data_IF_159009720927
#
_entry.id   IF_159009720927
#
_cell.length_a   1.000
_cell.length_b   1.000
_cell.length_c   1.000
_cell.angle_alpha   90.00
_cell.angle_beta   90.00
_cell.angle_gamma   90.00
#
_symmetry.space_group_name_H-M   'P 1'
#
loop_
_entity.id
_entity.type
_entity.pdbx_description
1 polymer ?
#
# COMPACT_ATOMS: atom_id res chain seq x y z
N UNK A 1 -16.69 -1.92 -15.83
CA UNK A 1 -16.20 -3.81 -15.81
C UNK A 1 -15.93 -4.19 -17.24
N UNK A 2 -14.94 -5.39 -17.51
CA UNK A 2 -15.12 -5.43 -18.79
C UNK A 2 -16.14 -6.95 -18.79
N UNK A 3 -16.34 -7.04 -18.02
CA UNK A 3 -17.70 -8.49 -17.50
C UNK A 3 -18.01 -7.97 -16.29
N UNK A 4 -19.91 -8.43 -16.26
CA UNK A 4 -20.27 -7.83 -15.22
C UNK A 4 -20.27 -9.43 -14.54
N UNK A 5 -19.83 -8.76 -12.97
CA UNK A 5 -19.72 -10.46 -11.88
C UNK A 5 -21.31 -10.94 -12.25
N UNK A 6 -20.97 -12.15 -11.38
CA UNK A 6 -22.06 -12.99 -11.29
C UNK A 6 -23.62 -12.42 -10.51
N UNK A 7 -24.53 -12.59 -10.55
CA UNK A 7 -25.19 -12.05 -9.70
C UNK A 7 -25.47 -12.17 -8.41
N UNK A 8 -25.33 -13.69 -7.82
CA UNK A 8 -25.31 -14.35 -6.55
C UNK A 8 -23.76 -13.90 -5.96
N UNK A 9 -23.23 -13.94 -6.91
CA UNK A 9 -22.04 -13.54 -5.91
C UNK A 9 -22.10 -12.54 -5.46
N UNK A 10 -22.26 -10.90 -6.76
CA UNK A 10 -23.11 -9.54 -5.90
C UNK A 10 -23.76 -9.20 -4.81
N UNK A 11 -25.06 -9.96 -4.84
CA UNK A 11 -26.03 -10.46 -3.54
C UNK A 11 -25.53 -11.29 -2.26
N UNK A 12 -24.73 -12.04 -2.59
CA UNK A 12 -24.02 -12.46 -1.36
C UNK A 12 -22.99 -11.57 -0.83
N UNK A 13 -22.55 -10.62 -1.31
CA UNK A 13 -21.26 -9.98 -0.75
C UNK A 13 -22.28 -8.35 -0.73
N UNK A 14 -23.55 -8.36 -0.79
CA UNK A 14 -24.06 -7.12 -0.52
C UNK A 14 -24.92 -7.48 0.87
N UNK A 15 -25.44 -8.72 0.90
CA UNK A 15 -25.74 -9.43 2.28
C UNK A 15 -25.05 -9.41 3.03
N UNK A 16 -23.50 -9.76 2.96
CA UNK A 16 -22.62 -9.41 4.24
C UNK A 16 -21.68 -8.04 4.41
N UNK A 17 -21.83 -6.84 3.61
CA UNK A 17 -21.08 -5.67 3.67
C UNK A 17 -22.42 -4.45 3.87
N UNK A 18 -23.21 -5.19 3.35
CA UNK A 18 -24.86 -4.09 3.05
C UNK A 18 -23.92 -3.12 1.88
N UNK A 19 -22.96 -3.33 0.55
CA UNK A 19 -22.79 -2.45 0.05
C UNK A 19 -23.68 -2.77 -1.18
N UNK A 20 -24.25 -1.34 -1.26
CA UNK A 20 -24.93 -1.52 -2.87
C UNK A 20 -23.90 -0.80 -3.94
N UNK A 21 -23.24 -1.54 -4.29
CA UNK A 21 -22.69 -1.79 -5.41
C UNK A 21 -23.14 -2.13 -6.83
N UNK A 22 -23.15 -0.73 -7.62
CA UNK A 22 -23.76 -0.94 -9.43
C UNK A 22 -22.94 -1.20 -10.47
N UNK A 23 -22.34 -2.62 -10.05
CA UNK A 23 -21.02 -2.83 -11.58
C UNK A 23 -22.09 -2.15 -12.83
N UNK A 24 -21.15 -1.29 -13.58
CA UNK A 24 -21.89 -0.94 -14.81
C UNK A 24 -20.38 -1.56 -16.38
N UNK A 25 -21.21 -1.34 -17.40
CA UNK A 25 -20.46 -1.60 -18.32
C UNK A 25 -19.37 -0.32 -18.68
N UNK A 26 -18.00 -0.30 -19.56
CA UNK A 26 -17.39 0.44 -19.98
C UNK A 26 -18.62 1.71 -20.65
N UNK A 27 -19.35 1.02 -21.44
CA UNK A 27 -20.30 2.09 -22.65
C UNK A 27 -21.22 2.57 -21.71
N UNK A 28 -21.87 2.04 -21.10
CA UNK A 28 -22.97 2.67 -20.28
C UNK A 28 -22.38 3.56 -19.19
N UNK A 29 -20.88 2.82 -18.80
CA UNK A 29 -20.17 4.58 -17.48
C UNK A 29 -20.10 5.72 -18.60
N UNK A 30 -20.26 5.50 -19.85
CA UNK A 30 -20.30 6.83 -21.15
C UNK A 30 -21.16 7.87 -20.80
N UNK A 31 -22.24 7.26 -20.67
CA UNK A 31 -23.60 7.85 -20.30
C UNK A 31 -24.29 8.22 -19.45
N UNK A 32 -23.43 7.91 -18.09
CA UNK A 32 -23.90 8.33 -16.76
C UNK A 32 -23.40 9.90 -16.36
N UNK A 33 -23.26 10.43 -15.43
CA UNK A 33 -22.86 11.81 -14.56
C UNK A 33 -22.15 11.16 -13.75
N UNK A 34 -21.14 11.81 -12.66
CA UNK A 34 -20.26 11.30 -11.69
C UNK A 34 -19.65 12.63 -11.11
N UNK A 35 -19.81 12.55 -9.54
CA UNK A 35 -19.51 13.52 -8.75
C UNK A 35 -18.10 13.46 -8.59
N UNK A 36 -17.11 12.39 -8.90
CA UNK A 36 -16.18 12.02 -8.97
C UNK A 36 -15.63 10.95 -9.55
N UNK A 37 -14.35 10.56 -9.95
CA UNK A 37 -13.73 9.51 -10.29
C UNK A 37 -12.93 9.55 -8.93
N UNK A 38 -12.39 8.15 -9.09
CA UNK A 38 -11.34 7.27 -7.89
C UNK A 38 -11.06 6.18 -8.11
N UNK A 39 -9.89 5.93 -8.92
CA UNK A 39 -9.47 4.92 -9.57
C UNK A 39 -8.23 4.27 -8.64
N UNK A 40 -8.38 2.78 -8.58
CA UNK A 40 -6.84 2.37 -7.14
C UNK A 40 -5.83 3.12 -7.05
N UNK A 41 -5.27 4.14 -8.58
CA UNK A 41 -4.06 4.83 -8.11
C UNK A 41 -4.06 5.76 -9.65
N UNK A 42 -3.70 7.34 -9.44
CA UNK A 42 -3.70 7.70 -10.61
C UNK A 42 -2.23 7.71 -11.14
N UNK A 43 -2.49 7.72 -12.83
CA UNK A 43 -0.72 7.68 -13.17
C UNK A 43 -1.38 8.00 -15.04
N UNK A 44 -0.19 8.25 -15.66
CA UNK A 44 -0.42 8.95 -17.26
C UNK A 44 -1.58 8.03 -17.84
N UNK A 45 -1.69 6.73 -17.81
CA UNK A 45 -2.13 6.00 -18.50
C UNK A 45 -3.93 6.48 -18.04
N UNK A 46 -4.25 6.21 -16.65
CA UNK A 46 -5.97 6.08 -15.69
C UNK A 46 -6.07 7.40 -16.53
N UNK A 47 -5.44 8.27 -16.05
CA UNK A 47 -5.79 9.96 -16.79
C UNK A 47 -6.39 10.00 -18.02
N UNK A 48 -5.55 9.21 -19.25
CA UNK A 48 -5.95 9.31 -20.67
C UNK A 48 -6.81 7.87 -20.38
N UNK A 49 -6.86 7.01 -20.17
CA UNK A 49 -8.36 6.22 -20.19
C UNK A 49 -9.44 6.54 -19.98
N UNK A 50 -9.48 7.68 -18.42
CA UNK A 50 -10.50 8.36 -17.62
C UNK A 50 -10.84 9.58 -18.73
N UNK A 51 -10.19 10.38 -19.65
CA UNK A 51 -10.19 11.35 -20.03
C UNK A 51 -11.75 12.03 -20.45
N UNK A 52 -12.58 11.00 -21.10
CA UNK A 52 -14.15 11.23 -21.56
C UNK A 52 -14.72 11.14 -20.26
N UNK A 53 -14.63 10.14 -19.35
CA UNK A 53 -15.07 10.50 -18.19
C UNK A 53 -15.05 11.23 -17.14
N UNK A 54 -14.06 12.12 -16.98
CA UNK A 54 -13.62 13.68 -16.65
C UNK A 54 -14.83 14.82 -16.81
N UNK A 55 -14.93 14.67 -18.32
CA UNK A 55 -15.40 15.82 -18.10
C UNK A 55 -17.41 15.71 -18.34
N UNK A 56 -17.60 14.42 -17.57
CA UNK A 56 -18.98 14.07 -17.14
C UNK A 56 -19.18 13.96 -15.40
N UNK A 57 -17.93 14.78 -14.57
CA UNK A 57 -17.69 14.91 -13.46
C UNK A 57 -18.31 16.22 -13.16
N UNK A 58 -18.72 16.64 -12.05
CA UNK A 58 -19.03 17.79 -11.66
C UNK A 58 -18.43 18.57 -11.29
N UNK A 59 -18.09 19.95 -11.46
CA UNK A 59 -17.27 20.73 -11.55
C UNK A 59 -16.26 21.20 -10.54
N UNK A 60 -16.41 20.53 -9.40
CA UNK A 60 -15.80 20.47 -7.99
C UNK A 60 -14.75 19.33 -8.00
N UNK A 61 -14.98 18.35 -8.91
CA UNK A 61 -13.95 17.67 -9.24
C UNK A 61 -13.05 17.46 -10.55
N UNK A 62 -13.94 18.41 -11.64
CA UNK A 62 -12.78 18.93 -12.97
C UNK A 62 -12.28 20.07 -12.32
N UNK A 63 -12.27 20.79 -11.26
CA UNK A 63 -11.28 21.97 -10.99
C UNK A 63 -10.34 21.41 -9.79
N UNK A 64 -10.48 19.86 -9.66
CA UNK A 64 -9.77 19.37 -8.53
C UNK A 64 -8.43 19.73 -9.03
N UNK A 65 -7.26 19.27 -8.05
CA UNK A 65 -5.79 18.82 -8.07
C UNK A 65 -5.94 17.38 -8.92
N UNK A 66 -7.06 16.81 -8.92
CA UNK A 66 -7.00 15.22 -9.24
C UNK A 66 -7.45 14.84 -10.61
N UNK A 67 -7.81 16.42 -10.89
CA UNK A 67 -8.44 15.72 -12.76
C UNK A 67 -7.21 15.70 -13.92
N UNK A 68 -6.33 16.63 -13.75
CA UNK A 68 -4.79 16.59 -14.59
C UNK A 68 -3.95 16.19 -14.63
N UNK A 69 -3.01 15.93 -15.20
CA UNK A 69 -1.94 15.27 -15.00
C UNK A 69 -0.90 16.13 -15.84
N UNK A 70 0.15 15.88 -14.92
CA UNK A 70 1.66 16.74 -15.64
C UNK A 70 2.76 16.01 -15.16
N UNK A 71 3.96 16.05 -16.41
CA UNK A 71 4.87 15.68 -15.72
C UNK A 71 5.64 15.84 -14.28
N UNK A 72 5.36 17.57 -13.94
CA UNK A 72 5.71 17.28 -12.50
C UNK A 72 5.11 16.74 -11.44
N UNK A 73 3.79 16.29 -11.93
CA UNK A 73 3.16 15.46 -10.50
C UNK A 73 3.93 14.10 -10.34
N UNK A 74 4.96 13.34 -11.31
CA UNK A 74 4.96 12.31 -11.25
C UNK A 74 6.21 12.24 -10.59
N UNK A 75 7.12 13.21 -10.18
CA UNK A 75 7.93 13.03 -8.76
C UNK A 75 7.22 13.05 -7.42
N UNK A 76 6.03 13.50 -7.47
CA UNK A 76 5.23 12.83 -6.27
C UNK A 76 5.02 11.54 -5.96
N UNK A 77 5.06 10.77 -6.94
CA UNK A 77 4.80 9.27 -6.53
C UNK A 77 6.19 8.92 -6.75
N UNK A 78 7.30 9.31 -6.50
CA UNK A 78 8.51 8.78 -6.69
C UNK A 78 8.86 8.66 -4.93
N UNK A 79 10.00 7.43 -5.06
CA UNK A 79 10.57 7.67 -3.64
C UNK A 79 11.37 8.73 -3.18
N UNK A 80 11.72 9.41 -4.08
CA UNK A 80 11.95 10.42 -3.39
C UNK A 80 11.18 11.30 -2.58
N UNK A 81 10.46 10.97 -2.77
CA UNK A 81 9.25 11.83 -1.63
C UNK A 81 8.90 11.24 -0.47
N UNK A 82 9.45 9.76 -0.07
CA UNK A 82 9.90 9.56 0.89
C UNK A 82 10.66 9.62 1.99
N UNK A 83 11.89 10.16 1.19
CA UNK A 83 13.00 10.75 2.13
C UNK A 83 13.11 11.81 2.06
N UNK A 84 12.31 13.04 1.35
CA UNK A 84 11.95 13.94 1.82
C UNK A 84 10.81 14.35 3.08
N UNK A 85 9.85 13.58 2.88
CA UNK A 85 9.47 13.40 4.61
C UNK A 85 9.90 12.79 5.89
N UNK A 86 11.06 11.67 5.17
CA UNK A 86 11.72 11.03 6.41
C UNK A 86 12.80 12.37 6.97
N UNK A 87 13.46 12.87 5.70
CA UNK A 87 14.39 13.89 6.44
C UNK A 87 13.66 14.99 7.70
N UNK A 88 12.85 15.59 6.91
CA UNK A 88 12.12 16.37 8.04
C UNK A 88 11.62 15.62 9.14
N UNK A 89 11.35 14.18 9.00
CA UNK A 89 11.21 13.86 10.15
C UNK A 89 12.32 13.33 11.02
N UNK A 90 13.02 13.14 10.65
CA UNK A 90 14.56 12.99 11.22
C UNK A 90 15.01 14.41 12.12
N UNK A 91 14.78 15.21 11.26
CA UNK A 91 15.08 16.92 11.89
C UNK A 91 14.39 17.02 13.01
N UNK A 92 12.99 16.49 13.11
CA UNK A 92 11.70 17.16 14.03
C UNK A 92 11.92 15.97 15.46
N UNK A 93 12.49 14.84 14.50
CA UNK A 93 12.76 13.29 16.10
C UNK A 93 14.54 13.06 15.89
N UNK A 94 14.82 13.94 16.58
CA UNK A 94 16.47 13.66 16.75
C UNK A 94 16.90 12.01 17.06
N UNK A 95 16.49 11.29 17.77
CA UNK A 95 16.88 9.86 17.98
C UNK A 95 16.23 8.89 17.11
N UNK A 96 15.83 9.01 15.78
CA UNK A 96 15.66 8.58 14.54
C UNK A 96 17.20 8.06 13.74
N UNK A 97 18.06 9.34 14.38
CA UNK A 97 19.38 8.64 13.36
C UNK A 97 19.18 9.14 12.01
N UNK A 98 20.54 9.78 11.60
CA UNK A 98 20.52 10.33 9.98
C UNK A 98 20.92 8.93 9.16
N UNK A 99 21.33 7.79 9.70
CA UNK A 99 21.52 6.80 8.71
C UNK A 99 20.60 6.08 8.13
N UNK A 100 19.15 6.09 8.64
CA UNK A 100 18.15 5.49 8.08
C UNK A 100 17.68 6.66 6.87
N UNK A 101 18.31 7.73 6.49
CA UNK A 101 18.11 8.40 5.29
C UNK A 101 18.32 7.44 4.09
N UNK A 102 17.55 7.75 2.96
CA UNK A 102 17.92 7.28 1.56
C UNK A 102 18.62 8.11 1.23
N UNK A 103 19.65 7.81 0.42
CA UNK A 103 20.80 8.38 -0.48
C UNK A 103 19.96 8.46 -2.18
N UNK A 104 20.22 9.49 -2.85
CA UNK A 104 20.18 9.19 -4.36
C UNK A 104 21.32 9.42 -4.64
N UNK A 105 20.94 8.47 -5.91
CA UNK A 105 22.22 7.85 -6.89
C UNK A 105 22.39 8.02 -8.12
N UNK A 106 23.16 8.54 -8.80
CA UNK A 106 22.66 8.45 -10.44
C UNK A 106 23.72 8.12 -11.31
N UNK A 107 24.90 7.45 -10.31
CA UNK A 107 26.00 7.13 -11.29
C UNK A 107 26.04 5.59 -10.65
N UNK A 108 26.16 4.48 -11.19
CA UNK A 108 26.93 3.37 -10.81
C UNK A 108 27.99 3.69 -9.34
N UNK A 109 28.92 4.24 -10.16
CA UNK A 109 30.27 4.58 -9.04
C UNK A 109 29.53 4.88 -7.77
N UNK A 110 28.70 6.14 -7.44
CA UNK A 110 28.00 6.40 -6.03
C UNK A 110 27.35 4.87 -5.42
N UNK A 111 27.13 4.03 -6.20
CA UNK A 111 26.12 2.91 -5.28
C UNK A 111 27.16 2.02 -5.08
N UNK A 112 28.05 1.88 -5.94
CA UNK A 112 29.25 0.97 -5.29
C UNK A 112 30.25 1.68 -4.35
N UNK A 113 30.36 3.06 -3.73
CA UNK A 113 31.00 3.42 -3.01
C UNK A 113 30.16 3.09 -1.30
N UNK A 114 28.76 3.01 -1.98
CA UNK A 114 28.16 2.91 -0.87
C UNK A 114 27.91 1.26 -0.47
N UNK A 115 28.02 0.52 -1.33
CA UNK A 115 27.80 -0.60 -0.81
C UNK A 115 29.65 -1.51 -0.52
N UNK A 116 30.11 -0.74 -0.39
CA UNK A 116 31.69 -0.81 -0.04
C UNK A 116 31.42 -0.90 1.57
N UNK A 117 30.77 0.22 2.16
CA UNK A 117 30.67 0.39 3.44
C UNK A 117 29.82 -0.49 4.32
N UNK A 118 28.45 -0.79 3.58
CA UNK A 118 27.28 -1.95 3.97
C UNK A 118 26.52 -2.65 3.63
N UNK A 119 26.00 -3.07 3.78
CA UNK A 119 24.78 -4.34 2.97
C UNK A 119 24.18 -3.05 2.59
N UNK A 120 23.10 -2.70 0.92
CA UNK A 120 22.48 -1.94 1.04
C UNK A 120 21.08 -2.24 0.18
N UNK A 121 20.03 -1.99 0.22
CA UNK A 121 19.16 -1.92 -0.64
C UNK A 121 18.63 -0.67 -1.36
N UNK A 122 18.97 -0.99 -2.96
CA UNK A 122 18.90 -0.25 -3.77
C UNK A 122 17.00 -0.54 -4.60
N UNK A 123 16.39 0.34 -4.84
CA UNK A 123 15.18 0.78 -5.38
C UNK A 123 15.11 1.40 -6.56
N UNK A 124 14.48 1.28 -7.46
CA UNK A 124 13.73 1.91 -8.80
C UNK A 124 13.00 2.94 -8.21
N UNK A 125 13.43 4.90 -8.56
CA UNK A 125 12.11 5.75 -7.84
C UNK A 125 10.72 5.40 -8.36
N UNK A 126 10.31 4.71 -9.65
CA UNK A 126 8.98 4.40 -9.63
C UNK A 126 8.99 2.75 -10.02
N UNK A 127 8.46 1.87 -9.12
CA UNK A 127 8.60 0.82 -9.09
C UNK A 127 6.79 0.30 -8.40
N UNK A 128 6.48 -1.10 -8.34
CA UNK A 128 5.81 -1.44 -7.58
C UNK A 128 5.74 -2.82 -7.54
N UNK A 129 5.01 -3.50 -6.64
CA UNK A 129 5.02 -5.23 -6.16
C UNK A 129 6.67 -5.39 -5.62
N UNK A 130 7.53 -4.98 -4.94
CA UNK A 130 8.99 -5.34 -4.79
C UNK A 130 9.41 -5.38 -6.20
N UNK A 131 9.10 -5.22 -7.23
CA UNK A 131 9.42 -4.90 -8.62
C UNK A 131 10.50 -3.69 -8.45
N UNK A 132 11.83 -3.64 -9.36
CA UNK A 132 12.64 -2.82 -8.77
C UNK A 132 13.68 -2.27 -7.44
N UNK A 133 13.59 -3.40 -6.89
CA UNK A 133 14.06 -3.51 -5.10
C UNK A 133 15.54 -4.69 -5.67
N UNK A 134 16.68 -4.11 -5.16
CA UNK A 134 17.70 -4.78 -5.03
C UNK A 134 18.21 -4.74 -3.75
N UNK A 135 18.61 -6.21 -3.42
CA UNK A 135 19.46 -6.40 -2.09
C UNK A 135 20.81 -6.47 -2.45
N UNK A 136 21.95 -5.98 -1.99
CA UNK A 136 23.65 -5.94 -2.56
C UNK A 136 23.70 -6.00 -1.29
N UNK A 137 24.51 -7.20 -1.30
CA UNK A 137 25.59 -7.31 0.02
C UNK A 137 26.71 -6.57 0.00
N UNK A 138 27.33 -6.20 0.91
CA UNK A 138 28.76 -5.58 1.41
C UNK A 138 29.68 -6.04 0.12
N UNK A 139 30.08 -4.87 -0.52
CA UNK A 139 30.89 -5.20 -1.44
C UNK A 139 30.82 -6.07 -2.47
N UNK A 140 30.05 -6.70 -2.84
CA UNK A 140 29.40 -7.57 -3.97
C UNK A 140 28.29 -7.19 -5.17
N UNK A 141 28.55 -6.48 -5.41
CA UNK A 141 27.69 -5.88 -7.10
C UNK A 141 27.58 -6.87 -7.94
N UNK A 142 27.11 -7.48 -8.50
CA UNK A 142 27.48 -8.52 -9.49
C UNK A 142 27.25 -7.82 -10.98
N UNK A 143 27.81 -8.27 -12.21
CA UNK A 143 27.58 -8.07 -13.18
C UNK A 143 26.29 -8.03 -13.77
N UNK A 144 25.32 -8.78 -13.73
CA UNK A 144 23.68 -8.90 -13.71
C UNK A 144 23.03 -7.53 -12.92
N UNK A 145 23.43 -7.53 -11.27
CA UNK A 145 23.20 -6.16 -10.78
C UNK A 145 23.30 -5.19 -11.10
N UNK A 146 24.14 -4.90 -12.11
CA UNK A 146 24.99 -3.76 -12.50
C UNK A 146 24.00 -3.24 -13.92
N UNK A 147 23.96 -4.48 -14.57
CA UNK A 147 23.02 -4.24 -15.79
C UNK A 147 22.03 -3.64 -15.50
N UNK A 148 21.64 -4.46 -14.53
CA UNK A 148 19.55 -3.92 -14.03
C UNK A 148 19.71 -2.42 -13.65
N UNK A 149 20.96 -1.93 -12.82
CA UNK A 149 21.02 -0.70 -12.39
C UNK A 149 20.78 0.36 -13.11
N UNK A 150 22.34 0.25 -14.19
CA UNK A 150 22.49 1.05 -15.27
C UNK A 150 21.24 1.22 -15.98
N UNK A 151 20.35 0.19 -16.44
CA UNK A 151 18.86 -0.05 -16.97
C UNK A 151 18.08 0.49 -16.27
N UNK A 152 18.05 1.02 -14.75
CA UNK A 152 17.16 1.53 -13.91
C UNK A 152 17.54 2.76 -14.19
N UNK A 153 19.28 3.54 -14.06
CA UNK A 153 19.74 4.79 -14.34
C UNK A 153 19.07 5.31 -15.43
N UNK A 154 19.34 4.73 -16.91
CA UNK A 154 18.68 5.17 -18.26
C UNK A 154 17.61 5.65 -18.56
N UNK A 155 16.93 4.78 -17.66
CA UNK A 155 14.93 4.76 -17.87
C UNK A 155 14.80 6.50 -17.01
N UNK A 156 15.06 6.24 -15.87
CA UNK A 156 14.70 6.30 -14.63
C UNK A 156 15.47 7.73 -14.27
N UNK A 157 16.75 8.03 -14.30
CA UNK A 157 17.48 9.02 -14.08
C UNK A 157 17.91 8.85 -12.99
N UNK A 158 17.98 8.26 -12.31
CA UNK A 158 18.37 8.16 -10.58
C UNK A 158 17.80 6.55 -9.99
N UNK A 159 18.36 6.00 -8.61
CA UNK A 159 17.93 4.90 -7.75
C UNK A 159 18.23 5.60 -6.06
N UNK A 160 17.19 5.54 -5.28
CA UNK A 160 17.52 5.72 -4.15
C UNK A 160 18.04 4.06 -3.66
N UNK A 161 19.33 4.36 -2.47
CA UNK A 161 19.88 4.04 -1.66
C UNK A 161 20.07 4.06 -0.72
N UNK A 162 19.25 2.86 0.01
CA UNK A 162 19.34 2.83 1.83
C UNK A 162 20.23 1.98 2.39
N UNK A 163 20.41 1.69 3.77
CA UNK A 163 21.03 0.79 4.36
C UNK A 163 20.17 -0.56 4.61
N UNK A 164 20.11 -1.41 4.37
CA UNK A 164 20.02 -2.78 4.68
C UNK A 164 19.54 -2.97 6.01
N UNK A 165 18.31 -2.99 6.78
CA UNK A 165 17.78 -2.91 8.25
C UNK A 165 17.49 -4.39 7.64
N UNK A 166 17.58 -4.55 9.59
CA UNK A 166 17.10 -6.22 10.17
C UNK A 166 15.65 -6.05 10.41
N UNK A 167 14.67 -5.95 8.83
CA UNK A 167 13.41 -6.10 9.53
C UNK A 167 12.46 -6.87 10.78
N UNK A 168 12.11 -6.50 11.51
CA UNK A 168 11.02 -7.11 12.40
C UNK A 168 9.88 -7.19 11.81
N UNK A 169 9.28 -6.09 11.69
CA UNK A 169 7.81 -5.67 11.45
C UNK A 169 7.47 -5.04 10.37
N UNK A 170 6.55 -5.28 8.75
CA UNK A 170 6.16 -4.11 8.20
C UNK A 170 4.72 -3.87 8.47
N UNK A 171 4.77 -2.45 9.12
CA UNK A 171 3.27 -2.21 8.97
C UNK A 171 3.05 -0.60 8.56
N UNK A 172 2.28 0.36 8.11
CA UNK A 172 1.77 1.87 7.68
C UNK A 172 0.73 2.15 8.36
N UNK A 173 1.01 3.65 8.30
CA UNK A 173 -0.36 4.80 8.71
C UNK A 173 -1.09 5.06 7.47
N UNK A 174 -1.87 4.62 7.46
CA UNK A 174 -2.96 4.55 6.40
C UNK A 174 -3.95 6.19 6.49
N UNK A 175 -4.07 6.85 5.90
CA UNK A 175 -4.70 8.18 5.84
C UNK A 175 -5.49 8.69 4.49
N UNK A 176 -6.07 9.74 4.76
CA UNK A 176 -6.84 10.46 3.89
C UNK A 176 -6.95 11.67 3.67
N UNK A 177 -5.90 12.45 2.77
CA UNK A 177 -6.41 13.83 1.80
C UNK A 177 -7.42 14.52 1.93
N UNK A 178 -8.10 15.08 2.26
CA UNK A 178 -9.46 15.76 1.80
C UNK A 178 -9.32 16.83 1.08
N UNK A 179 -10.17 17.56 0.48
CA UNK A 179 -10.25 18.49 -0.73
C UNK A 179 -9.82 19.81 -0.38
N UNK A 180 -10.08 19.97 1.14
CA UNK A 180 -8.93 21.36 1.94
C UNK A 180 -7.49 21.08 2.45
N UNK A 181 -7.34 19.89 1.73
CA UNK A 181 -5.86 19.86 1.97
C UNK A 181 -6.19 19.34 3.77
N UNK A 182 -6.66 18.94 4.79
CA UNK A 182 -6.53 18.42 6.06
C UNK A 182 -6.17 16.57 5.87
N UNK A 183 -5.30 16.62 6.14
CA UNK A 183 -4.73 14.64 6.59
C UNK A 183 -5.38 14.33 7.84
N UNK A 184 -6.41 13.37 7.21
CA UNK A 184 -7.04 12.28 8.22
C UNK A 184 -6.86 11.09 8.33
N UNK A 185 -6.31 10.70 9.74
CA UNK A 185 -5.38 9.31 9.84
C UNK A 185 -6.94 8.65 10.65
N UNK A 186 -6.54 7.34 9.30
CA UNK A 186 -7.55 5.90 9.38
C UNK A 186 -7.31 5.16 9.79
N UNK A 187 -5.92 4.78 10.44
CA UNK A 187 -5.55 3.34 11.66
C UNK A 187 -4.12 3.16 11.05
N UNK A 188 -3.77 1.96 11.49
CA UNK A 188 -3.10 1.65 11.18
C UNK A 188 -2.97 -0.17 10.35
N UNK A 189 -1.99 -0.32 9.50
CA UNK A 189 -2.01 -1.52 9.11
C UNK A 189 -0.71 -2.51 9.06
N UNK A 190 -1.12 -3.84 9.42
CA UNK A 190 -0.03 -4.77 9.61
C UNK A 190 0.20 -5.72 9.03
N UNK A 191 1.14 -5.81 7.96
CA UNK A 191 1.15 -6.65 6.79
C UNK A 191 2.31 -7.33 6.82
N UNK A 192 2.13 -8.41 5.86
CA UNK A 192 3.63 -9.01 5.72
C UNK A 192 4.34 -9.46 4.21
N UNK A 193 5.66 -8.96 4.05
CA UNK A 193 6.62 -9.31 3.10
C UNK A 193 6.79 -10.20 2.92
N UNK A 194 7.25 -11.11 1.78
CA UNK A 194 8.10 -12.24 1.63
C UNK A 194 9.56 -11.46 1.52
N UNK A 195 10.87 -12.32 2.20
CA UNK A 195 12.00 -11.87 1.87
C UNK A 195 12.31 -11.44 1.05
N UNK A 196 11.54 -11.56 -0.55
CA UNK A 196 12.17 -10.58 -1.44
C UNK A 196 11.06 -9.00 -1.53
N UNK A 197 10.10 -9.08 -0.52
CA UNK A 197 9.24 -7.60 -0.11
C UNK A 197 8.11 -7.67 -1.12
N UNK A 198 7.48 -9.06 -1.59
CA UNK A 198 6.78 -9.41 -2.00
C UNK A 198 5.41 -8.97 -0.70
N UNK A 199 4.64 -8.73 -1.52
CA UNK A 199 3.11 -8.82 -0.37
C UNK A 199 2.34 -9.68 -0.35
N UNK A 200 1.95 -10.37 1.17
CA UNK A 200 1.47 -11.65 1.35
C UNK A 200 0.40 -11.39 1.98
N UNK A 201 0.15 -10.68 2.79
CA UNK A 201 -1.58 -10.13 3.44
C UNK A 201 -0.98 -9.56 4.21
N UNK A 202 -2.33 -8.69 4.96
CA UNK A 202 -2.59 -7.69 5.94
C UNK A 202 -3.67 -8.59 7.25
N UNK A 203 -2.76 -8.39 7.95
CA UNK A 203 -3.66 -8.34 9.76
C UNK A 203 -4.66 -7.53 9.72
N UNK A 204 -6.00 -7.73 9.76
CA UNK A 204 -7.32 -7.45 9.84
C UNK A 204 -7.60 -7.52 11.19
N UNK A 205 -7.47 -6.43 12.38
CA UNK A 205 -7.89 -6.34 13.12
C UNK A 205 -8.34 -4.66 13.57
N UNK A 206 -8.91 -4.51 15.11
CA UNK A 206 -9.39 -3.27 15.56
C UNK A 206 -7.97 -2.54 15.46
N UNK A 207 -8.38 -1.18 15.04
CA UNK A 207 -7.27 -0.36 15.48
C UNK A 207 -6.29 -0.47 16.47
N UNK A 208 -6.85 -0.62 17.74
CA UNK A 208 -6.16 -0.55 19.17
C UNK A 208 -5.71 -1.84 18.79
N UNK A 209 -5.61 -3.20 18.55
CA UNK A 209 -4.68 -4.36 18.39
C UNK A 209 -3.67 -4.06 18.00
N UNK A 210 -3.70 -3.03 16.69
CA UNK A 210 -2.87 -3.08 15.59
C UNK A 210 -1.37 -2.11 16.37
N UNK A 211 -2.39 -0.87 16.68
CA UNK A 211 -1.42 -0.26 17.19
C UNK A 211 -0.53 -0.66 18.72
N UNK A 212 -1.42 -2.06 19.05
CA UNK A 212 -0.47 -3.24 20.50
C UNK A 212 0.16 -3.77 20.30
N UNK A 213 0.15 -4.18 18.63
CA UNK A 213 1.55 -4.84 18.08
C UNK A 213 2.28 -4.35 17.52
N UNK A 214 2.40 -2.80 17.37
CA UNK A 214 3.43 -1.79 16.75
C UNK A 214 3.92 -1.40 18.52
N UNK A 215 3.38 -0.96 19.18
CA UNK A 215 3.44 -0.61 20.81
C UNK A 215 4.35 -1.47 21.50
N UNK A 216 4.62 -2.95 21.18
CA UNK A 216 5.37 -3.80 21.89
C UNK A 216 7.25 -3.35 21.71
N UNK A 217 6.93 -2.83 20.62
CA UNK A 217 8.49 -2.47 20.26
C UNK A 217 9.02 -0.85 20.45
N UNK A 218 7.90 -0.42 20.08
CA UNK A 218 8.14 1.54 20.02
C UNK A 218 7.99 2.06 21.58
N UNK A 219 6.66 1.53 21.91
CA UNK A 219 5.92 2.31 23.28
C UNK A 219 4.79 2.98 22.88
N UNK A 220 3.84 2.82 23.10
CA UNK A 220 2.16 4.21 22.72
C UNK A 220 2.64 5.88 22.84
N UNK A 221 3.57 5.72 23.47
CA UNK A 221 4.12 7.45 23.66
C UNK A 221 5.05 7.81 22.53
N UNK A 222 6.04 7.00 22.05
CA UNK A 222 6.79 7.26 20.84
C UNK A 222 6.10 7.36 19.51
N UNK A 223 5.38 5.96 19.35
CA UNK A 223 4.52 6.19 17.87
C UNK A 223 3.35 7.02 17.69
N UNK A 224 2.87 7.67 18.51
CA UNK A 224 1.92 8.73 18.66
C UNK A 224 3.04 9.87 18.01
N UNK A 225 4.01 9.96 18.91
CA UNK A 225 5.13 11.30 18.21
C UNK A 225 5.42 11.04 16.81
N UNK A 226 5.76 10.02 16.37
CA UNK A 226 5.68 9.77 14.83
C UNK A 226 4.40 10.07 14.70
N UNK A 227 3.38 9.39 14.31
CA UNK A 227 2.50 10.13 13.56
C UNK A 227 1.86 11.23 13.89
N UNK A 228 2.27 12.07 14.95
CA UNK A 228 1.76 13.65 15.28
C UNK A 228 2.61 14.40 14.32
N UNK A 229 3.79 13.92 14.14
CA UNK A 229 4.81 14.51 13.11
C UNK A 229 4.77 14.43 11.71
N UNK A 230 4.84 12.91 11.64
CA UNK A 230 4.08 12.38 10.04
C UNK A 230 3.56 13.14 9.68
N UNK A 231 2.27 13.53 10.23
CA UNK A 231 0.72 14.27 10.20
C UNK A 231 1.07 15.62 9.29
N UNK A 232 1.95 16.23 10.06
CA UNK A 232 2.26 17.45 10.01
C UNK A 232 3.69 17.76 8.67
N UNK A 233 3.93 17.04 8.19
CA UNK A 233 5.01 16.54 7.24
C UNK A 233 4.24 16.17 6.05
N UNK A 234 3.34 15.34 6.26
CA UNK A 234 2.78 15.01 5.16
C UNK A 234 2.01 16.33 4.49
N UNK A 235 1.34 17.23 5.08
CA UNK A 235 0.71 17.72 4.95
C UNK A 235 1.48 19.02 4.37
N UNK A 236 2.39 19.34 4.65
CA UNK A 236 3.06 20.40 4.31
C UNK A 236 3.45 19.87 2.83
N UNK A 237 4.59 18.45 2.70
CA UNK A 237 4.79 18.28 1.42
C UNK A 237 3.60 17.96 0.48
N UNK A 238 2.66 17.77 0.55
CA UNK A 238 1.39 17.42 -0.37
C UNK A 238 0.21 18.29 -0.55
N UNK A 239 0.15 19.27 0.18
CA UNK A 239 -0.70 20.40 0.50
C UNK A 239 -0.67 21.22 -0.79
N UNK A 240 -2.26 21.47 -1.49
CA UNK A 240 -2.08 21.60 -2.49
C UNK A 240 -1.86 21.11 -4.11
N UNK A 241 -0.98 19.92 -3.69
CA UNK A 241 -0.50 18.77 -4.96
C UNK A 241 -1.36 17.32 -4.50
N UNK A 242 -1.78 16.99 -4.00
CA UNK A 242 -2.40 15.56 -3.73
C UNK A 242 -4.11 15.73 -2.72
N UNK A 243 -4.79 14.75 -3.56
CA UNK A 243 -5.81 14.45 -2.65
C UNK A 243 -6.50 13.11 -2.48
N UNK A 244 -6.82 12.50 -1.89
CA UNK A 244 -7.50 10.82 -1.90
C UNK A 244 -6.53 10.40 -0.83
N UNK A 245 -6.44 8.91 -1.04
CA UNK A 245 -6.08 8.03 0.24
C UNK A 245 -4.48 7.96 -0.28
N UNK A 246 -3.72 7.79 0.81
CA UNK A 246 -2.27 7.59 0.77
C UNK A 246 -2.38 6.43 2.09
N UNK A 247 -0.61 6.38 2.01
CA UNK A 247 -0.16 5.26 3.48
C UNK A 247 1.56 5.44 3.08
N UNK A 248 1.53 5.14 4.59
CA UNK A 248 3.09 5.65 4.98
C UNK A 248 3.58 4.10 5.10
N UNK A 249 4.42 3.53 4.44
CA UNK A 249 4.71 2.45 4.63
C UNK A 249 6.39 2.62 5.67
N UNK A 250 5.76 1.01 6.52
CA UNK A 250 6.74 1.72 8.00
C UNK A 250 7.26 0.73 8.67
N UNK A 251 8.82 0.39 8.67
CA UNK A 251 9.51 -0.97 9.29
C UNK A 251 10.21 -0.85 10.65
N UNK A 252 9.80 -1.86 11.92
CA UNK A 252 10.33 -1.45 13.03
C UNK A 252 11.60 -2.87 12.45
N UNK A 253 12.97 -2.43 12.96
CA UNK A 253 14.07 -3.12 12.58
C UNK A 253 14.78 -3.12 14.06
N UNK A 254 15.11 -4.44 14.22
CA UNK A 254 16.81 -4.76 15.15
C UNK A 254 17.76 -4.05 14.69
N UNK A 255 18.48 -3.51 15.27
CA UNK A 255 19.54 -3.13 15.32
C UNK A 255 21.00 -3.91 15.98
N UNK A 256 22.24 -3.99 15.41
CA UNK A 256 23.63 -4.31 16.15
C UNK A 256 23.38 -5.22 17.39
N UNK A 257 23.13 -3.90 18.00
CA UNK A 257 22.87 -4.00 19.35
C UNK A 257 21.95 -5.18 20.22
N UNK A 258 21.02 -5.52 19.17
CA UNK A 258 19.00 -6.10 19.65
C UNK A 258 18.68 -5.14 20.07
N UNK A 259 18.19 -4.03 19.64
CA UNK A 259 17.92 -2.77 20.26
C UNK A 259 16.30 -2.74 18.90
N UNK A 260 15.65 -2.16 19.53
CA UNK A 260 13.88 -1.68 18.29
C UNK A 260 14.49 -0.40 17.52
N UNK A 261 14.58 -0.10 16.53
CA UNK A 261 14.35 1.05 15.97
C UNK A 261 13.12 1.13 14.90
N UNK A 262 12.39 2.41 14.48
CA UNK A 262 11.75 2.61 13.43
C UNK A 262 12.04 2.75 12.55
N UNK A 263 11.86 2.94 10.96
CA UNK A 263 12.10 3.58 10.01
C UNK A 263 10.41 3.83 9.88
N UNK A 264 10.66 5.26 9.51
CA UNK A 264 8.71 5.53 9.80
C UNK A 264 8.36 6.12 8.65
N UNK A 265 9.20 6.08 7.49
CA UNK A 265 8.70 6.35 6.00
C UNK A 265 9.75 5.82 5.01
N UNK A 266 9.17 4.68 4.56
CA UNK A 266 10.20 3.62 3.88
C UNK A 266 9.72 4.24 2.32
N UNK A 267 7.92 3.73 2.10
CA UNK A 267 7.51 4.58 0.94
C UNK A 267 6.16 5.53 0.90
N UNK A 268 5.84 6.14 0.32
CA UNK A 268 4.68 7.04 0.18
C UNK A 268 3.63 6.42 -0.96
N UNK A 269 2.81 5.89 -0.50
CA UNK A 269 1.60 5.11 -1.33
C UNK A 269 0.69 6.05 -1.59
N UNK A 270 0.88 7.19 -2.71
CA UNK A 270 -0.80 7.96 -3.34
C UNK A 270 -1.62 7.33 -4.07
N UNK A 271 -2.51 6.46 -3.68
CA UNK A 271 -3.40 5.70 -4.17
C UNK A 271 -4.15 4.67 -3.04
N UNK A 272 -5.18 3.94 -3.37
CA UNK A 272 -5.73 2.85 -2.56
C UNK A 272 -4.04 2.04 -2.36
N UNK A 273 -4.63 1.38 -1.49
CA UNK A 273 -3.37 -0.06 -1.05
C UNK A 273 -3.91 -1.13 -0.14
N UNK A 274 -3.42 -2.26 0.17
CA UNK A 274 -4.14 -2.68 0.66
C UNK A 274 -4.23 -2.83 2.74
N UNK A 275 -4.19 -1.96 2.83
CA UNK A 275 -3.91 -1.18 4.33
C UNK A 275 -5.16 -0.71 3.85
N UNK A 276 -5.45 0.19 3.38
CA UNK A 276 -6.85 0.97 3.38
C UNK A 276 -8.08 -0.20 2.96
N UNK A 277 -7.55 -0.70 2.25
CA UNK A 277 -9.04 -2.02 1.81
C UNK A 277 -8.61 -3.36 3.31
N UNK A 278 -8.15 -3.06 4.34
CA UNK A 278 -7.91 -3.94 5.59
C UNK A 278 -8.74 -3.14 6.70
N UNK A 279 -8.39 -1.99 6.48
CA UNK A 279 -9.39 -1.20 7.30
C UNK A 279 -10.56 -0.81 6.97
N UNK A 280 -11.02 -0.88 5.94
CA UNK A 280 -12.50 -1.19 5.20
C UNK A 280 -13.74 -2.44 5.65
N UNK A 281 -12.26 -3.58 5.40
CA UNK A 281 -12.54 -4.83 5.90
C UNK A 281 -13.24 -4.62 7.62
N UNK A 282 -12.39 -4.56 8.30
CA UNK A 282 -11.90 -4.00 9.72
C UNK A 282 -13.58 -3.84 10.34
N UNK A 283 -14.47 -3.05 9.76
CA UNK A 283 -15.46 -2.21 9.84
C UNK A 283 -16.64 -3.28 10.23
N UNK A 284 -16.54 -4.82 9.24
CA UNK A 284 -17.59 -5.88 9.62
C UNK A 284 -17.21 -6.80 10.57
N UNK A 285 -16.26 -7.14 11.14
CA UNK A 285 -15.50 -7.92 12.17
C UNK A 285 -16.13 -7.20 13.52
N UNK A 286 -16.48 -8.15 14.52
CA UNK A 286 -16.38 -8.00 15.62
C UNK A 286 -14.85 -7.38 16.15
N UNK A 287 -15.47 -6.70 17.34
CA UNK A 287 -14.13 -6.26 17.40
C UNK A 287 -12.90 -6.75 18.22
N UNK A 288 -13.09 -8.03 18.80
CA UNK A 288 -12.51 -8.46 19.84
C UNK A 288 -11.75 -9.68 18.51
N UNK A 289 -12.14 -9.85 17.21
CA UNK A 289 -11.99 -10.60 15.89
C UNK A 289 -10.88 -10.12 15.46
N UNK A 290 -10.20 -11.06 15.12
CA UNK A 290 -9.06 -10.93 13.87
C UNK A 290 -9.29 -11.77 12.63
N UNK A 291 -8.15 -11.01 11.41
CA UNK A 291 -8.69 -11.86 10.32
C UNK A 291 -7.33 -11.43 9.70
N UNK A 292 -7.11 -12.41 8.55
CA UNK A 292 -6.08 -12.29 7.49
C UNK A 292 -6.79 -12.09 6.23
N UNK A 293 -6.41 -10.37 5.66
CA UNK A 293 -6.39 -10.41 4.32
C UNK A 293 -5.74 -11.12 3.44
N UNK A 294 -5.63 -11.09 2.42
CA UNK A 294 -4.54 -11.67 1.12
C UNK A 294 -5.07 -12.10 0.04
N UNK A 295 -4.07 -11.65 -1.38
CA UNK A 295 -4.34 -12.32 -2.55
C UNK A 295 -3.60 -13.38 -3.02
N UNK A 296 -4.28 -14.00 -3.27
CA UNK A 296 -3.86 -16.31 -3.27
C UNK A 296 -4.08 -15.67 -4.78
N UNK A 297 -2.66 -16.28 -5.62
CA UNK A 297 -2.44 -16.28 -6.93
C UNK A 297 -2.53 -17.70 -7.27
N UNK A 298 -2.75 -18.51 -8.40
CA UNK A 298 -2.26 -19.83 -9.13
C UNK A 298 -2.27 -19.20 -10.54
N UNK A 299 -1.42 -20.04 -11.25
CA UNK A 299 -0.99 -20.23 -12.82
C UNK A 299 -1.91 -20.76 -13.12
N UNK A 300 -2.69 -21.75 -12.82
CA UNK A 300 -3.23 -22.81 -13.23
C UNK A 300 -4.65 -22.89 -13.14
N UNK A 301 -5.40 -22.76 -14.35
CA UNK A 301 -6.57 -22.74 -14.61
C UNK A 301 -8.01 -23.59 -13.68
N UNK A 302 -8.56 -22.98 -12.39
CA UNK A 302 -9.85 -23.76 -12.04
C UNK A 302 -9.48 -24.40 -10.74
N UNK A 303 -8.03 -23.70 -10.15
CA UNK A 303 -6.95 -23.92 -8.72
C UNK A 303 -7.58 -22.48 -7.99
N UNK A 304 -8.04 -22.07 -8.42
CA UNK A 304 -8.42 -20.80 -7.56
C UNK A 304 -10.20 -21.38 -7.05
N UNK A 305 -10.67 -21.85 -8.00
CA UNK A 305 -12.04 -21.64 -8.26
C UNK A 305 -12.43 -23.10 -6.76
N UNK A 306 -11.57 -24.01 -7.14
CA UNK A 306 -11.34 -25.04 -6.48
C UNK A 306 -11.04 -24.68 -4.90
N UNK A 307 -10.31 -24.03 -5.12
CA UNK A 307 -9.68 -23.46 -3.41
C UNK A 307 -10.52 -22.87 -2.61
N UNK A 308 -11.29 -21.63 -3.40
CA UNK A 308 -12.23 -20.63 -2.70
C UNK A 308 -13.53 -21.98 -2.21
N UNK A 309 -14.18 -22.96 -3.42
CA UNK A 309 -15.10 -23.81 -2.74
C UNK A 309 -14.77 -24.37 -1.44
N UNK A 310 -13.38 -25.06 -1.34
CA UNK A 310 -12.66 -26.12 -0.24
C UNK A 310 -12.77 -25.31 1.08
N UNK A 311 -12.37 -23.77 1.07
CA UNK A 311 -12.33 -22.94 2.18
C UNK A 311 -13.74 -22.53 2.72
N UNK A 312 -14.50 -22.16 1.87
CA UNK A 312 -15.98 -22.16 1.80
C UNK A 312 -16.71 -23.40 2.94
N UNK A 313 -16.15 -24.68 2.43
CA UNK A 313 -16.99 -25.79 3.29
C UNK A 313 -16.26 -26.17 4.26
N UNK A 314 -14.86 -26.04 4.43
CA UNK A 314 -14.08 -25.77 5.73
C UNK A 314 -14.01 -24.45 7.02
N UNK A 315 -14.14 -23.91 6.36
CA UNK A 315 -14.58 -22.18 6.72
C UNK A 315 -15.49 -21.71 6.85
N UNK A 316 -16.94 -22.18 7.22
CA UNK A 316 -18.04 -21.62 7.12
C UNK A 316 -18.51 -20.36 8.03
N UNK A 317 -18.94 -19.18 6.99
CA UNK A 317 -18.66 -17.82 7.31
C UNK A 317 -19.96 -17.23 8.43
N UNK A 318 -19.69 -17.47 9.51
CA UNK A 318 -20.36 -17.35 10.56
C UNK A 318 -20.59 -15.51 10.87
N UNK A 319 -21.68 -15.12 11.10
CA UNK A 319 -22.27 -13.86 11.30
C UNK A 319 -23.11 -13.78 12.24
N UNK A 320 -22.89 -12.38 13.61
CA UNK A 320 -23.88 -12.20 14.95
C UNK A 320 -24.01 -10.66 15.01
N UNK A 321 -25.02 -10.57 15.03
CA UNK A 321 -25.22 -8.94 15.23
C UNK A 321 -25.31 -8.40 13.43
N UNK A 322 -25.30 -9.05 12.92
CA UNK A 322 -24.81 -8.09 11.60
C UNK A 322 -23.34 -8.00 11.45
N UNK A 323 -22.48 -8.67 12.29
CA UNK A 323 -20.68 -8.46 12.19
C UNK A 323 -20.24 -9.65 12.08
N UNK A 324 -19.07 -10.02 11.65
CA UNK A 324 -18.34 -11.76 10.91
C UNK A 324 -17.75 -12.13 12.27
N UNK A 325 -18.02 -12.84 12.67
CA UNK A 325 -17.65 -13.35 13.79
C UNK A 325 -15.92 -14.87 14.00
N UNK A 326 -16.41 -15.43 12.15
CA UNK A 326 -15.23 -16.22 12.05
C UNK A 326 -15.30 -16.67 10.76
N UNK A 327 -14.81 -17.35 10.19
CA UNK A 327 -14.93 -17.95 8.83
C UNK A 327 -14.22 -17.81 7.43
N UNK A 328 -14.75 -18.14 6.36
CA UNK A 328 -14.13 -17.81 5.06
C UNK A 328 -14.75 -16.87 3.70
N UNK A 329 -14.42 -15.66 3.31
CA UNK A 329 -15.01 -14.88 2.74
C UNK A 329 -14.43 -14.65 1.05
N UNK A 330 -14.35 -15.13 0.07
CA UNK A 330 -13.73 -14.56 -1.22
C UNK A 330 -14.23 -13.11 -1.32
N UNK A 331 -13.37 -12.01 -2.09
CA UNK A 331 -13.96 -10.62 -1.75
C UNK A 331 -14.06 -10.64 -3.42
N UNK A 332 -13.42 -11.40 -4.15
CA UNK A 332 -13.79 -10.99 -5.58
C UNK A 332 -13.96 -12.41 -6.01
N UNK A 333 -14.87 -11.95 -7.29
CA UNK A 333 -15.97 -13.10 -8.00
C UNK A 333 -14.53 -13.77 -8.75
N UNK A 334 -15.18 -15.49 -8.64
CA UNK A 334 -14.24 -16.45 -9.38
C UNK A 334 -14.68 -17.20 -10.44
N UNK A 335 -13.68 -17.88 -11.08
CA UNK A 335 -14.72 -18.80 -12.39
C UNK A 335 -12.91 -19.52 -12.57
N UNK A 336 -13.16 -20.41 -13.58
CA UNK A 336 -12.48 -21.76 -13.78
C UNK A 336 -10.86 -20.91 -14.16
N UNK A 337 -11.42 -19.63 -15.13
CA UNK A 337 -10.10 -18.75 -15.69
C UNK A 337 -9.66 -17.45 -14.90
N UNK A 338 -10.29 -17.47 -13.63
CA UNK A 338 -9.49 -17.13 -12.42
C UNK A 338 -8.25 -17.49 -11.94
N UNK A 339 -7.32 -16.79 -11.96
CA UNK A 339 -5.98 -16.83 -11.70
C UNK A 339 -5.41 -15.79 -10.10
N UNK A 340 -5.98 -15.37 -9.89
CA UNK A 340 -6.33 -14.35 -8.69
C UNK A 340 -7.72 -14.60 -7.57
N UNK A 341 -7.51 -14.60 -6.33
CA UNK A 341 -8.86 -13.94 -5.47
C UNK A 341 -8.51 -13.23 -4.43
N UNK A 342 -8.90 -12.33 -4.14
CA UNK A 342 -9.01 -11.20 -2.96
C UNK A 342 -9.91 -12.08 -2.00
N UNK A 343 -9.24 -12.53 -0.31
CA UNK A 343 -10.04 -13.40 -0.08
C UNK A 343 -9.41 -12.75 1.28
N UNK A 344 -10.52 -13.11 2.55
CA UNK A 344 -10.69 -12.82 4.07
C UNK A 344 -11.02 -14.05 5.18
N UNK A 345 -10.09 -14.47 5.77
CA UNK A 345 -9.91 -15.64 6.90
C UNK A 345 -10.16 -14.72 8.17
N UNK A 346 -11.04 -15.02 9.40
CA UNK A 346 -11.68 -14.31 10.14
C UNK A 346 -11.20 -15.21 11.15
N UNK A 347 -10.87 -14.95 12.50
CA UNK A 347 -11.00 -16.04 13.45
C UNK A 347 -9.44 -17.37 13.23
N UNK A 348 -9.73 -17.85 14.49
CA UNK A 348 -7.81 -18.75 14.38
C UNK A 348 -8.23 -19.59 13.44
N UNK A 349 -7.42 -20.19 12.28
CA UNK A 349 -6.94 -21.18 11.60
C UNK A 349 -6.75 -21.90 12.39
#
# INVERSE_FOLDING_TARGET
>A
VTKMPDFDFMKSREEVFGLDCKPVTWEKAQLLSFSELKPWGWSPRVHNLLKDLKSRCNEQFRESVMSTWSDERKDLYSRRMAATCLTEMVQAIPCLGKDIIPSECNTLAEIRLLSEKENIVVKAPWSSSGKGVLFIPKGEITCKEEEVLSGILRKQGYVMVEKRLNRVLDFAMEFEMDRLFHLNFLGYSVFQTSRRGEYEGNTVASNSSLEGIIAKYTGTGFLREIREQLEKVVTTVFHGKYVGYLGVDMMIYEDESGEFGIQPCVEINLRYNMGIVSIALQRYLRESVEGVFNIHFSPKPGEIMQSVEKNRDMYPLLMEAGQIVSGYINLTPVSRESRFVAELYIGNK
#
